data_IF_002747024852
#
_entry.id   IF_002747024852
#
_cell.length_a   1.000
_cell.length_b   1.000
_cell.length_c   1.000
_cell.angle_alpha   90.00
_cell.angle_beta   90.00
_cell.angle_gamma   90.00
#
_symmetry.space_group_name_H-M   'P 1'
#
loop_
_entity.id
_entity.type
_entity.pdbx_description
1 polymer ?
#
# COMPACT_ATOMS: atom_id res chain seq x y z
N UNK A 1 17.19 -8.39 -15.61
CA UNK A 1 16.68 -8.72 -14.52
C UNK A 1 17.48 -9.55 -14.05
N UNK A 2 18.99 -8.95 -13.08
CA UNK A 2 19.73 -10.10 -12.53
C UNK A 2 18.46 -10.55 -11.08
N UNK A 3 19.11 -11.57 -10.86
CA UNK A 3 17.50 -11.42 -9.47
C UNK A 3 17.65 -11.23 -8.13
N UNK A 4 18.71 -10.20 -7.71
CA UNK A 4 18.54 -9.58 -6.64
C UNK A 4 17.63 -8.34 -6.79
N UNK A 5 16.93 -7.94 -8.04
CA UNK A 5 16.35 -7.09 -8.42
C UNK A 5 14.99 -7.96 -8.51
N UNK A 6 14.61 -8.98 -9.13
CA UNK A 6 13.45 -9.70 -9.03
C UNK A 6 13.19 -9.84 -7.51
N UNK A 7 14.12 -10.23 -6.59
CA UNK A 7 13.71 -9.99 -4.86
C UNK A 7 13.09 -9.00 -4.69
N UNK A 8 13.78 -8.04 -5.26
CA UNK A 8 13.58 -6.77 -4.18
C UNK A 8 12.12 -5.99 -4.98
N UNK A 9 11.38 -6.08 -6.19
CA UNK A 9 10.68 -6.03 -6.45
C UNK A 9 9.32 -7.07 -5.81
N UNK A 10 9.94 -8.41 -5.57
CA UNK A 10 8.83 -9.03 -4.74
C UNK A 10 8.42 -8.52 -3.23
N UNK A 11 9.72 -7.98 -2.93
CA UNK A 11 9.48 -7.65 -1.48
C UNK A 11 8.74 -6.13 -1.61
N UNK A 12 8.53 -5.44 -2.16
CA UNK A 12 8.42 -3.94 -2.39
C UNK A 12 6.86 -4.61 -2.56
N UNK A 13 6.70 -5.29 -3.04
CA UNK A 13 5.17 -5.71 -3.84
C UNK A 13 4.40 -6.24 -2.27
N UNK A 14 5.20 -6.99 -1.67
CA UNK A 14 4.75 -7.77 -0.25
C UNK A 14 4.78 -6.58 0.65
N UNK A 15 5.24 -5.44 0.98
CA UNK A 15 5.78 -4.47 2.22
C UNK A 15 4.30 -3.93 1.48
N UNK A 16 3.54 -3.30 0.12
CA UNK A 16 2.87 -3.19 -0.21
C UNK A 16 1.28 -3.63 0.10
N UNK A 17 0.89 -4.85 -0.03
CA UNK A 17 -0.21 -5.57 0.58
C UNK A 17 0.03 -6.00 1.61
N UNK A 18 0.80 -5.51 2.48
CA UNK A 18 0.98 -5.60 4.31
C UNK A 18 0.19 -4.14 4.92
N UNK A 19 0.58 -2.84 3.64
CA UNK A 19 0.37 -1.94 4.06
C UNK A 19 -0.80 -1.74 3.84
N UNK A 20 -1.56 -1.67 2.92
CA UNK A 20 -2.81 -1.48 2.20
C UNK A 20 -3.54 -2.51 3.28
N UNK A 21 -3.46 -3.93 3.15
CA UNK A 21 -4.35 -4.95 4.02
C UNK A 21 -4.78 -4.11 5.63
N UNK A 22 -3.71 -3.65 6.32
CA UNK A 22 -3.41 -2.95 7.36
C UNK A 22 -4.68 -1.76 7.41
N UNK A 23 -4.07 -1.02 6.85
CA UNK A 23 -4.97 0.49 6.64
C UNK A 23 -6.58 -0.20 6.40
N UNK A 24 -6.97 -1.07 5.15
CA UNK A 24 -8.30 -1.54 4.93
C UNK A 24 -8.98 -2.11 6.18
N UNK A 25 -8.26 -3.21 6.90
CA UNK A 25 -8.82 -3.49 7.99
C UNK A 25 -9.18 -2.63 8.92
N UNK A 26 -8.51 -1.52 9.45
CA UNK A 26 -8.36 -0.89 10.23
C UNK A 26 -9.70 0.58 9.94
N UNK A 27 -9.67 0.77 8.66
CA UNK A 27 -10.87 1.86 8.07
C UNK A 27 -11.96 0.65 8.76
N UNK A 28 -12.46 -0.58 7.75
CA UNK A 28 -13.61 -1.34 7.49
C UNK A 28 -13.91 -1.88 9.73
N UNK A 29 -12.97 -1.66 10.74
CA UNK A 29 -13.02 -1.76 11.72
C UNK A 29 -13.86 -0.06 12.69
N UNK A 30 -13.26 0.74 12.10
CA UNK A 30 -13.12 2.24 12.50
C UNK A 30 -14.51 2.71 11.32
N UNK A 31 -15.07 1.84 10.39
CA UNK A 31 -16.44 2.38 10.07
C UNK A 31 -17.55 1.82 10.99
N UNK A 32 -17.32 0.30 11.33
CA UNK A 32 -17.85 -0.56 11.94
C UNK A 32 -18.46 0.42 13.20
N UNK A 33 -17.53 0.83 13.98
CA UNK A 33 -17.80 1.87 14.96
C UNK A 33 -18.59 3.31 14.95
N UNK A 34 -18.09 3.56 13.93
CA UNK A 34 -18.53 4.95 13.65
C UNK A 34 -19.26 5.21 12.15
N UNK A 35 -20.51 4.38 11.72
CA UNK A 35 -20.58 4.48 10.48
C UNK A 35 -21.16 5.91 9.96
N UNK A 36 -21.44 6.98 10.47
CA UNK A 36 -21.19 8.66 10.39
C UNK A 36 -20.53 9.01 9.46
N UNK A 37 -19.12 8.61 10.05
CA UNK A 37 -17.74 9.17 9.36
C UNK A 37 -17.24 8.33 8.25
N UNK A 38 -18.23 6.99 7.57
CA UNK A 38 -17.55 6.34 6.39
C UNK A 38 -16.91 7.56 5.14
N UNK A 39 -17.59 9.03 5.16
CA UNK A 39 -17.03 9.62 3.74
C UNK A 39 -14.96 10.08 4.51
N UNK A 40 -15.07 10.26 5.61
CA UNK A 40 -13.77 10.91 5.80
C UNK A 40 -12.63 9.35 6.22
N UNK A 41 -13.45 8.43 7.01
CA UNK A 41 -12.80 7.85 7.08
C UNK A 41 -11.89 6.92 5.64
N UNK A 42 -12.77 6.96 4.68
CA UNK A 42 -12.56 6.30 3.24
C UNK A 42 -12.10 7.33 2.67
N UNK A 43 -11.54 8.46 2.43
CA UNK A 43 -10.72 9.49 2.29
C UNK A 43 -9.58 9.43 2.81
N UNK A 44 -9.61 9.14 4.19
CA UNK A 44 -8.34 9.45 4.60
C UNK A 44 -7.11 7.96 4.31
N UNK A 45 -8.43 6.63 4.24
CA UNK A 45 -8.12 5.45 3.75
C UNK A 45 -7.22 5.80 2.27
N UNK A 46 -7.95 6.01 1.16
CA UNK A 46 -7.32 6.24 0.20
C UNK A 46 -6.44 6.62 0.45
N UNK A 47 -6.44 8.20 0.67
CA UNK A 47 -5.07 9.15 0.59
C UNK A 47 -3.85 7.81 1.40
N UNK A 48 -3.68 6.89 2.49
CA UNK A 48 -2.69 6.61 2.87
C UNK A 48 -2.24 5.47 2.43
N UNK A 49 -3.29 4.81 1.52
CA UNK A 49 -3.04 3.99 0.65
C UNK A 49 -2.21 4.05 -0.70
N UNK A 50 -2.99 5.47 -1.22
CA UNK A 50 -1.84 6.26 -2.59
C UNK A 50 -0.23 6.12 -2.05
N UNK A 51 -0.68 6.52 -0.85
CA UNK A 51 1.16 6.91 -0.40
C UNK A 51 1.52 5.48 -0.13
N UNK A 52 1.40 5.02 0.11
CA UNK A 52 2.10 3.42 0.20
C UNK A 52 2.00 2.36 -1.08
N UNK A 53 0.96 2.78 -2.05
CA UNK A 53 1.16 2.70 -3.55
C UNK A 53 2.29 3.42 -4.49
N UNK A 54 2.69 4.40 -3.61
CA UNK A 54 3.53 5.34 -4.15
C UNK A 54 5.03 4.93 -4.34
N UNK A 55 5.11 5.02 -3.09
CA UNK A 55 6.24 4.31 -2.54
C UNK A 55 6.80 2.89 -3.49
N UNK A 56 5.84 1.79 -3.18
CA UNK A 56 5.41 0.60 -3.97
C UNK A 56 6.36 1.02 -5.17
N UNK A 57 5.87 1.54 -5.77
CA UNK A 57 5.39 1.60 -7.28
C UNK A 57 7.07 2.32 -7.84
N UNK A 58 7.63 3.29 -7.03
CA UNK A 58 8.84 4.01 -7.13
C UNK A 58 10.01 2.60 -6.73
N UNK A 59 9.83 1.95 -6.03
CA UNK A 59 10.95 0.91 -5.64
C UNK A 59 10.71 -0.43 -6.66
N UNK A 60 9.56 -0.70 -7.28
CA UNK A 60 9.22 -1.87 -8.31
C UNK A 60 10.02 -0.71 -9.85
N UNK A 61 9.85 0.34 -9.91
CA UNK A 61 10.06 1.24 -11.13
C UNK A 61 12.08 1.10 -10.78
N UNK A 62 12.18 1.69 -9.79
CA UNK A 62 13.79 1.62 -9.43
C UNK A 62 14.70 0.38 -9.81
N UNK A 63 13.58 -0.79 -9.30
CA UNK A 63 14.52 -2.17 -9.42
C UNK A 63 14.25 -2.48 -11.17
N UNK A 64 13.48 -2.21 -11.75
CA UNK A 64 13.13 -2.46 -13.13
C UNK A 64 14.33 -1.77 -14.39
N UNK A 65 14.41 -0.20 -14.24
CA UNK A 65 15.60 0.41 -14.33
C UNK A 65 16.86 -0.13 -14.22
N UNK A 66 17.55 -0.63 -12.99
CA UNK A 66 18.08 -0.81 -12.46
C UNK A 66 18.74 -2.27 -13.05
N UNK A 67 17.72 -3.44 -12.70
CA UNK A 67 18.22 -4.55 -12.15
C UNK A 67 17.68 -5.34 -14.22
#
# INVERSE_FOLDING_TARGET
>A
MGSLAGIGMGLAVIGAGIGIGNIGAKAMEAIARQPEAVGDIRSNMILTAALVEGAALIAIVMAFLVG
#
